data_IF_070241248552
#
_entry.id   IF_070241248552
#
_cell.length_a   1.000
_cell.length_b   1.000
_cell.length_c   1.000
_cell.angle_alpha   90.00
_cell.angle_beta   90.00
_cell.angle_gamma   90.00
#
_symmetry.space_group_name_H-M   'P 1'
#
loop_
_entity.id
_entity.type
_entity.pdbx_description
1 polymer ?
#
# COMPACT_ATOMS: atom_id res chain seq x y z
N UNK A 1 15.30 28.75 12.49
CA UNK A 1 16.79 28.16 11.19
C UNK A 1 16.01 26.83 10.70
N UNK A 2 15.49 26.05 10.04
CA UNK A 2 14.15 24.63 9.86
C UNK A 2 15.60 23.80 9.89
N UNK A 3 15.33 23.06 11.06
CA UNK A 3 16.31 21.72 11.20
C UNK A 3 15.51 20.62 10.68
N UNK A 4 16.13 20.03 9.06
CA UNK A 4 15.51 18.81 8.54
C UNK A 4 16.01 17.93 9.34
N UNK A 5 15.60 16.89 9.62
CA UNK A 5 15.35 15.35 10.28
C UNK A 5 15.58 14.51 9.24
N UNK A 6 16.95 14.38 8.40
CA UNK A 6 17.51 13.29 7.78
C UNK A 6 17.26 12.21 8.17
N UNK A 7 16.14 11.45 8.14
CA UNK A 7 16.26 10.12 8.04
C UNK A 7 16.90 9.30 7.82
N UNK A 8 18.08 8.68 8.62
CA UNK A 8 19.17 7.63 8.40
C UNK A 8 18.11 6.60 8.08
N UNK A 9 18.10 5.77 7.21
CA UNK A 9 17.97 4.62 6.30
C UNK A 9 18.91 3.41 7.43
N UNK A 10 18.19 2.76 8.04
CA UNK A 10 19.72 1.77 8.55
C UNK A 10 19.49 0.54 7.78
N UNK A 11 20.54 0.59 6.96
CA UNK A 11 20.73 -0.53 6.39
C UNK A 11 21.43 -1.87 7.37
N UNK A 12 20.34 -2.90 7.26
CA UNK A 12 20.67 -3.73 7.87
C UNK A 12 20.55 -4.84 7.39
N UNK A 13 21.80 -5.91 6.66
CA UNK A 13 22.22 -6.72 5.83
C UNK A 13 21.04 -8.03 6.23
N UNK A 14 20.68 -8.07 5.17
CA UNK A 14 19.99 -10.07 5.59
C UNK A 14 20.06 -10.23 4.30
N UNK A 15 20.67 -11.29 3.82
CA UNK A 15 20.98 -12.01 2.74
C UNK A 15 20.08 -13.36 3.32
N UNK A 16 19.33 -13.60 2.16
CA UNK A 16 19.16 -15.16 1.63
C UNK A 16 17.69 -14.92 0.67
N UNK A 17 18.35 -15.90 -0.46
CA UNK A 17 18.07 -16.98 -1.05
C UNK A 17 16.51 -16.89 -2.20
N UNK A 18 17.28 -16.43 -3.46
CA UNK A 18 16.51 -17.17 -5.12
C UNK A 18 15.67 -17.89 -4.86
N UNK A 19 14.68 -18.19 -4.85
CA UNK A 19 13.44 -19.01 -5.08
C UNK A 19 12.90 -18.34 -6.73
N UNK A 20 13.33 -19.32 -7.84
CA UNK A 20 12.79 -18.98 -8.73
C UNK A 20 11.47 -20.33 -8.94
N UNK A 21 10.57 -18.89 -9.13
CA UNK A 21 8.97 -19.56 -9.15
C UNK A 21 8.17 -19.14 -10.34
N UNK A 22 7.55 -20.05 -11.29
CA UNK A 22 7.46 -19.84 -12.46
C UNK A 22 5.90 -18.90 -12.72
N UNK A 23 6.25 -18.24 -13.87
CA UNK A 23 5.59 -17.47 -14.58
C UNK A 23 4.26 -17.92 -15.38
N UNK A 24 3.47 -17.32 -13.98
CA UNK A 24 1.99 -17.63 -14.53
C UNK A 24 1.69 -16.67 -14.90
N UNK A 25 1.23 -16.07 -16.37
CA UNK A 25 1.13 -14.73 -17.31
C UNK A 25 -0.24 -14.37 -16.22
N UNK A 26 -0.42 -13.62 -15.43
CA UNK A 26 -1.46 -12.74 -14.65
C UNK A 26 -0.97 -11.72 -14.86
N UNK A 27 -1.35 -10.51 -15.92
CA UNK A 27 -0.46 -9.29 -15.55
C UNK A 27 -0.87 -8.11 -14.67
N UNK A 28 -1.59 -8.56 -13.50
CA UNK A 28 -2.02 -7.87 -12.03
C UNK A 28 -0.84 -8.10 -10.81
N UNK A 29 0.17 -9.41 -10.97
CA UNK A 29 1.04 -9.74 -10.49
C UNK A 29 2.58 -9.00 -10.10
N UNK A 30 2.97 -8.77 -11.12
CA UNK A 30 3.89 -8.31 -11.09
C UNK A 30 3.81 -6.91 -10.23
N UNK A 31 2.98 -5.63 -10.18
CA UNK A 31 3.14 -5.04 -8.98
C UNK A 31 2.99 -5.19 -7.62
N UNK A 32 2.88 -6.22 -7.27
CA UNK A 32 2.62 -6.48 -6.23
C UNK A 32 3.60 -7.27 -5.35
N UNK A 33 5.17 -7.34 -6.44
CA UNK A 33 5.99 -7.94 -5.34
C UNK A 33 6.82 -6.51 -5.44
N UNK A 34 6.59 -5.47 -5.85
CA UNK A 34 7.35 -3.94 -5.83
C UNK A 34 6.93 -3.61 -4.17
N UNK A 35 6.01 -3.35 -3.74
CA UNK A 35 5.47 -2.84 -2.98
C UNK A 35 4.77 -3.53 -2.07
N UNK A 36 4.65 -3.24 -0.33
CA UNK A 36 4.55 -3.90 0.34
C UNK A 36 3.35 -3.56 1.06
N UNK A 37 2.52 -4.85 1.88
CA UNK A 37 1.13 -4.88 1.79
C UNK A 37 0.51 -3.56 2.77
N UNK A 38 1.78 -3.11 3.64
CA UNK A 38 1.03 -1.58 3.93
C UNK A 38 0.79 -0.79 3.00
N UNK A 39 1.21 -0.83 1.78
CA UNK A 39 1.29 0.19 0.69
C UNK A 39 -0.29 -0.44 0.00
N UNK A 40 -1.29 -1.05 0.15
CA UNK A 40 -2.18 -1.46 -0.60
C UNK A 40 -3.22 -0.99 -0.24
N UNK A 41 -4.88 -1.51 -0.51
CA UNK A 41 -6.09 -0.57 -0.37
C UNK A 41 -6.41 -2.32 0.42
N UNK A 42 -7.21 -1.74 1.90
CA UNK A 42 -7.41 -2.98 2.61
C UNK A 42 -8.70 -3.76 1.98
N UNK A 43 -9.40 -3.15 0.81
CA UNK A 43 -10.25 -3.51 0.58
C UNK A 43 -10.47 -3.95 -0.91
N UNK A 44 -9.73 -3.05 -1.72
CA UNK A 44 -9.63 -3.99 -3.17
C UNK A 44 -8.12 -4.53 -3.38
N UNK A 45 -7.48 -4.18 -2.32
CA UNK A 45 -5.62 -4.88 -2.42
C UNK A 45 -4.82 -3.91 -3.66
N UNK A 46 -5.27 -2.79 -3.96
CA UNK A 46 -4.43 -2.35 -4.96
C UNK A 46 -3.55 -1.37 -4.52
N UNK A 47 -2.58 -1.31 -5.10
CA UNK A 47 -1.20 0.33 -4.12
C UNK A 47 -1.94 1.58 -4.73
N UNK A 48 -1.78 1.97 -3.26
CA UNK A 48 -2.27 2.93 -2.95
C UNK A 48 -1.34 4.55 -3.45
N UNK A 49 -0.04 3.85 -3.43
CA UNK A 49 1.06 4.96 -4.03
C UNK A 49 0.90 5.85 -5.03
N UNK A 50 0.98 6.57 -5.02
CA UNK A 50 0.87 7.88 -6.43
C UNK A 50 -0.50 7.82 -6.56
N UNK A 51 -1.70 7.59 -5.72
CA UNK A 51 -3.14 7.73 -5.97
C UNK A 51 -3.80 8.59 -4.29
N UNK A 52 -5.12 9.09 -5.13
CA UNK A 52 -5.83 9.55 -4.07
C UNK A 52 -6.35 8.99 -2.81
N UNK A 53 -6.01 8.79 -1.77
CA UNK A 53 -6.61 8.36 -0.57
C UNK A 53 -7.61 8.84 0.50
N UNK A 54 -8.03 7.75 1.39
CA UNK A 54 -9.25 8.39 2.21
C UNK A 54 -8.94 7.97 3.28
N UNK A 55 -9.29 8.99 4.57
CA UNK A 55 -9.22 7.94 5.96
C UNK A 55 -10.26 8.61 6.66
N UNK A 56 -11.12 7.44 6.71
CA UNK A 56 -12.42 7.35 8.05
C UNK A 56 -11.94 8.03 9.15
N UNK A 57 -13.28 8.69 9.82
CA UNK A 57 -13.05 9.49 10.86
C UNK A 57 -13.38 8.72 12.32
N UNK A 58 -13.26 7.49 11.75
CA UNK A 58 -13.76 6.47 13.12
C UNK A 58 -12.31 5.52 13.13
N UNK A 59 -11.12 5.99 12.19
CA UNK A 59 -9.94 5.17 12.70
C UNK A 59 -8.59 5.31 11.80
N UNK A 60 -7.75 5.59 11.84
CA UNK A 60 -6.38 5.86 11.19
C UNK A 60 -6.05 4.71 10.09
N UNK A 61 -7.24 4.19 9.33
CA UNK A 61 -6.70 3.40 8.22
C UNK A 61 -6.50 3.82 6.85
N UNK A 62 -6.03 3.78 6.17
CA UNK A 62 -5.80 4.21 5.19
C UNK A 62 -6.31 3.46 3.45
N UNK A 63 -7.19 4.50 2.74
CA UNK A 63 -7.99 3.41 1.49
C UNK A 63 -7.79 4.21 0.39
N UNK A 64 -8.26 3.46 -0.89
CA UNK A 64 -7.90 4.57 -2.12
C UNK A 64 -9.62 5.13 -2.32
N UNK A 65 -8.95 6.27 -2.72
CA UNK A 65 -10.52 7.07 -2.89
C UNK A 65 -11.66 6.65 -3.47
N UNK A 66 -11.74 5.61 -4.14
CA UNK A 66 -13.07 4.84 -4.65
C UNK A 66 -14.28 3.68 -3.39
N UNK A 67 -12.76 3.60 -2.59
CA UNK A 67 -13.36 2.19 -2.02
C UNK A 67 -13.91 2.79 -0.83
N UNK A 68 -13.27 3.92 -0.07
CA UNK A 68 -14.01 4.83 1.25
C UNK A 68 -14.78 5.68 0.51
N UNK A 69 -15.22 6.06 -0.77
CA UNK A 69 -16.76 6.94 -1.12
C UNK A 69 -17.28 5.62 -0.94
N UNK A 70 -17.37 4.19 -1.42
CA UNK A 70 -18.18 3.44 -1.97
C UNK A 70 -18.81 2.88 -0.26
N UNK A 71 -17.90 2.69 0.65
CA UNK A 71 -17.80 2.20 1.84
C UNK A 71 -19.16 3.33 2.37
N UNK A 72 -18.83 4.69 2.83
CA UNK A 72 -19.68 5.64 2.92
C UNK A 72 -21.02 5.68 2.67
N UNK A 73 -21.15 5.62 1.09
CA UNK A 73 -22.63 5.36 0.82
C UNK A 73 -23.38 4.29 1.71
N UNK A 74 -22.70 3.10 1.29
CA UNK A 74 -23.10 2.33 2.17
C UNK A 74 -23.57 2.26 3.49
N UNK A 75 -22.57 3.24 3.95
CA UNK A 75 -22.90 3.32 5.88
C UNK A 75 -23.86 4.44 6.48
N UNK A 76 -24.49 5.08 4.78
CA UNK A 76 -25.60 6.15 5.53
C UNK A 76 -26.98 5.26 4.54
N UNK A 77 -26.68 4.44 4.64
CA UNK A 77 -28.68 3.85 3.87
C UNK A 77 -28.97 3.04 5.29
#
# INVERSE_FOLDING_TARGET
>A
MKRKTVYTLNVGDREYEDMEGEENKDNTATTGLLYSEADRCPICLNCLLEKEVGFPESCNHVFCMTCILKWAEVSLS
#
